data_IF_144396764526
#
_entry.id   IF_144396764526
#
_cell.length_a   1.000
_cell.length_b   1.000
_cell.length_c   1.000
_cell.angle_alpha   90.00
_cell.angle_beta   90.00
_cell.angle_gamma   90.00
#
_symmetry.space_group_name_H-M   'P 1'
#
loop_
_entity.id
_entity.type
_entity.pdbx_description
1 polymer ?
#
# COMPACT_ATOMS: atom_id res chain seq x y z
N UNK A 1 12.71 -8.69 -1.54
CA UNK A 1 12.53 -7.45 -2.23
C UNK A 1 10.85 -7.47 -1.94
N UNK A 2 10.09 -6.20 -1.49
CA UNK A 2 8.58 -6.57 -1.13
C UNK A 2 8.13 -5.81 -2.90
N UNK A 3 6.59 -6.30 -2.99
CA UNK A 3 6.34 -5.98 -3.96
C UNK A 3 5.05 -5.14 -3.70
N UNK A 4 4.72 -3.87 -4.19
CA UNK A 4 4.08 -3.08 -4.21
C UNK A 4 3.02 -2.38 -5.40
N UNK A 5 1.65 -2.85 -5.26
CA UNK A 5 0.87 -2.44 -6.39
C UNK A 5 0.09 -0.86 -5.86
N UNK A 6 0.16 -0.01 -6.81
CA UNK A 6 0.01 1.24 -6.46
C UNK A 6 -1.17 1.71 -7.47
N UNK A 7 -2.43 2.03 -7.18
CA UNK A 7 -3.55 2.76 -8.04
C UNK A 7 -4.17 3.73 -7.42
N UNK A 8 -3.93 4.64 -8.43
CA UNK A 8 -4.46 6.35 -8.34
C UNK A 8 -4.22 6.65 -9.44
N UNK A 9 -5.53 7.42 -10.20
CA UNK A 9 -5.49 8.02 -11.33
C UNK A 9 -4.78 9.50 -11.31
N UNK A 10 -4.31 9.79 -10.34
CA UNK A 10 -3.42 10.92 -10.26
C UNK A 10 -2.07 10.57 -10.78
N UNK A 11 -1.55 11.08 -11.40
CA UNK A 11 -0.34 11.07 -12.11
C UNK A 11 0.61 11.04 -11.01
N UNK A 12 0.44 12.41 -10.50
CA UNK A 12 1.60 12.78 -9.59
C UNK A 12 1.40 12.51 -8.14
N UNK A 13 0.85 11.80 -7.64
CA UNK A 13 0.69 10.95 -6.97
C UNK A 13 1.01 9.51 -6.51
N UNK A 14 1.06 9.39 -7.86
CA UNK A 14 1.05 7.77 -8.40
C UNK A 14 2.36 7.17 -8.56
N UNK A 15 3.25 8.41 -9.26
CA UNK A 15 4.50 8.33 -9.36
C UNK A 15 5.55 8.45 -8.40
N UNK A 16 5.00 9.85 -7.38
CA UNK A 16 5.95 9.82 -6.41
C UNK A 16 5.87 8.99 -5.15
N UNK A 17 4.94 8.09 -5.13
CA UNK A 17 4.36 7.25 -4.34
C UNK A 17 5.73 5.80 -5.02
N UNK A 18 5.35 5.94 -6.19
CA UNK A 18 6.66 4.75 -6.57
C UNK A 18 8.08 5.30 -6.47
N UNK A 19 8.34 6.15 -7.12
CA UNK A 19 9.83 6.87 -6.55
C UNK A 19 10.19 6.76 -5.32
N UNK A 20 9.29 7.11 -4.11
CA UNK A 20 9.72 6.84 -3.09
C UNK A 20 9.87 5.54 -2.61
N UNK A 21 8.68 4.61 -2.74
CA UNK A 21 9.09 3.11 -2.31
C UNK A 21 10.10 2.70 -3.00
N UNK A 22 10.21 2.60 -4.25
CA UNK A 22 11.31 2.43 -4.59
C UNK A 22 12.95 2.84 -4.70
N UNK A 23 12.98 3.62 -3.86
CA UNK A 23 14.01 4.38 -3.30
C UNK A 23 14.24 3.96 -1.83
N UNK A 24 13.56 3.02 -1.10
CA UNK A 24 13.47 2.80 -0.18
C UNK A 24 13.34 0.76 -0.39
N UNK A 25 14.09 -0.04 -1.28
CA UNK A 25 14.16 -0.91 -2.16
C UNK A 25 12.92 -2.19 -2.14
N UNK A 26 11.94 -1.28 -2.31
CA UNK A 26 10.57 -2.38 -2.87
C UNK A 26 10.24 -2.17 -3.95
N UNK A 27 9.78 -2.95 -4.78
CA UNK A 27 9.25 -3.06 -6.58
C UNK A 27 7.96 -2.64 -6.69
N UNK A 28 8.03 -1.65 -7.56
CA UNK A 28 6.32 -0.93 -7.48
C UNK A 28 6.03 -1.58 -8.69
N UNK A 29 4.59 -1.53 -8.84
CA UNK A 29 4.01 -1.32 -10.17
C UNK A 29 2.82 -0.66 -9.57
N UNK A 30 2.45 0.61 -11.01
CA UNK A 30 1.26 1.02 -10.69
C UNK A 30 0.19 0.97 -11.86
N UNK A 31 -1.26 1.71 -11.27
CA UNK A 31 -2.19 1.65 -12.54
C UNK A 31 -3.32 2.65 -12.31
N UNK A 32 -3.51 2.90 -13.15
CA UNK A 32 -4.55 4.31 -13.58
C UNK A 32 -6.02 4.43 -12.97
N UNK A 33 -6.69 3.03 -13.18
CA UNK A 33 -8.01 2.94 -12.30
C UNK A 33 -8.20 1.58 -11.85
N UNK A 34 -9.05 1.14 -11.17
CA UNK A 34 -9.24 -0.09 -10.30
C UNK A 34 -9.26 -1.23 -11.72
N UNK A 35 -10.04 -1.31 -12.93
CA UNK A 35 -9.57 -2.43 -13.86
C UNK A 35 -7.85 -2.10 -13.74
N UNK A 36 -7.42 -1.42 -14.39
CA UNK A 36 -6.12 -2.19 -14.66
C UNK A 36 -5.17 -2.64 -13.31
N UNK A 37 -5.47 -2.46 -12.18
CA UNK A 37 -4.93 -2.16 -11.00
C UNK A 37 -5.32 -4.51 -10.43
N UNK A 38 -6.60 -4.47 -11.21
CA UNK A 38 -6.76 -5.56 -10.98
C UNK A 38 -6.71 -6.83 -11.43
N UNK A 39 -5.54 -6.00 -13.07
CA UNK A 39 -5.71 -6.86 -14.18
C UNK A 39 -4.15 -6.99 -13.44
N UNK A 40 -3.35 -6.57 -12.99
CA UNK A 40 -2.27 -6.38 -12.38
C UNK A 40 -1.99 -7.36 -11.52
N UNK A 41 -3.03 -7.42 -10.17
CA UNK A 41 -2.88 -7.84 -9.07
C UNK A 41 -3.14 -9.77 -9.50
N UNK A 42 -4.18 -9.84 -10.54
CA UNK A 42 -4.13 -11.22 -11.19
C UNK A 42 -2.84 -11.86 -12.09
N UNK A 43 -1.93 -11.04 -12.80
CA UNK A 43 -1.14 -11.35 -13.18
C UNK A 43 0.10 -11.34 -12.23
N UNK A 44 0.18 -10.97 -11.53
CA UNK A 44 1.68 -10.94 -10.49
C UNK A 44 1.41 -11.07 -9.20
N UNK A 45 2.24 -11.20 -7.89
CA UNK A 45 1.97 -11.37 -7.15
C UNK A 45 3.02 -10.05 -5.87
N UNK A 46 2.00 -9.42 -5.39
CA UNK A 46 2.07 -8.61 -4.36
C UNK A 46 2.26 -8.70 -2.88
N UNK A 47 2.73 -8.06 -2.22
CA UNK A 47 2.97 -7.97 -0.58
C UNK A 47 1.96 -7.41 -0.10
N UNK A 48 1.46 -6.13 -0.93
CA UNK A 48 0.63 -4.63 -0.46
C UNK A 48 0.04 -4.02 -1.55
N UNK A 49 -1.24 -3.91 -1.62
CA UNK A 49 -1.82 -3.19 -2.57
C UNK A 49 -2.33 -1.85 -1.97
N UNK A 50 -2.13 -0.82 -2.57
CA UNK A 50 -2.61 0.90 -2.14
C UNK A 50 -3.40 0.85 -3.28
N UNK A 51 -4.88 1.71 -2.97
CA UNK A 51 -5.67 1.93 -3.68
C UNK A 51 -6.40 3.64 -3.04
N UNK A 52 -6.58 4.10 -4.32
CA UNK A 52 -7.12 5.07 -4.21
C UNK A 52 -8.68 4.77 -4.02
N UNK A 53 -9.41 5.42 -2.89
CA UNK A 53 -10.86 4.95 -2.45
C UNK A 53 -11.62 5.78 -4.30
N UNK A 54 -11.37 6.66 -4.83
CA UNK A 54 -12.52 7.22 -5.91
C UNK A 54 -11.55 7.16 -7.27
N UNK A 55 -11.69 6.21 -7.89
CA UNK A 55 -11.03 5.97 -9.20
C UNK A 55 -12.07 5.42 -10.36
N UNK A 56 -11.89 5.74 -11.57
CA UNK A 56 -12.91 5.37 -13.30
C UNK A 56 -12.85 4.11 -12.91
N UNK A 57 -13.85 3.64 -13.64
CA UNK A 57 -14.57 1.92 -13.98
C UNK A 57 -14.41 1.18 -13.02
N UNK A 58 -13.31 0.98 -12.14
CA UNK A 58 -13.75 -0.28 -10.87
C UNK A 58 -13.37 0.96 -9.80
N UNK A 59 -13.88 1.56 -8.52
CA UNK A 59 -13.34 2.12 -7.46
C UNK A 59 -12.63 1.17 -6.50
N UNK A 60 -11.93 2.23 -5.61
CA UNK A 60 -11.25 1.20 -4.09
C UNK A 60 -11.69 0.45 -4.11
N UNK A 61 -13.28 0.85 -3.77
CA UNK A 61 -13.87 -0.55 -2.56
C UNK A 61 -14.36 -1.75 -3.63
N UNK A 62 -14.74 -1.71 -4.45
CA UNK A 62 -14.79 -2.72 -5.35
C UNK A 62 -13.42 -3.83 -5.69
N UNK A 63 -12.90 -2.41 -5.90
CA UNK A 63 -11.13 -3.27 -6.12
C UNK A 63 -10.77 -4.51 -4.96
N UNK A 64 -10.76 -3.48 -4.15
CA UNK A 64 -10.42 -4.03 -2.80
C UNK A 64 -11.31 -5.36 -2.35
N UNK A 65 -12.59 -5.68 -2.42
CA UNK A 65 -13.76 -6.62 -2.49
C UNK A 65 -12.90 -7.89 -3.47
N UNK A 66 -12.49 -7.43 -4.41
CA UNK A 66 -11.87 -8.39 -5.47
C UNK A 66 -10.63 -9.02 -4.94
N UNK A 67 -9.57 -7.94 -4.16
CA UNK A 67 -8.41 -8.32 -3.50
C UNK A 67 -9.04 -9.85 -2.58
N UNK A 68 -9.80 -9.23 -1.96
CA UNK A 68 -10.34 -9.97 -0.79
C UNK A 68 -10.64 -11.70 -0.85
N UNK A 69 -11.17 -11.69 -1.82
CA UNK A 69 -12.06 -12.60 -2.37
C UNK A 69 -10.41 -13.60 -3.41
N UNK A 70 -9.67 -13.34 -3.31
CA UNK A 70 -8.85 -13.87 -3.82
C UNK A 70 -7.42 -14.23 -3.08
N UNK A 71 -7.15 -13.54 -1.56
CA UNK A 71 -6.12 -13.09 -1.17
C UNK A 71 -6.67 -12.58 0.44
N UNK A 72 -5.56 -12.85 1.24
CA UNK A 72 -5.10 -11.98 2.32
C UNK A 72 -4.53 -10.84 2.27
N UNK A 73 -3.67 -10.17 1.32
CA UNK A 73 -2.27 -9.39 1.26
C UNK A 73 -3.57 -8.15 1.72
N UNK A 74 -2.35 -7.08 2.91
CA UNK A 74 -3.03 -6.19 3.06
C UNK A 74 -3.19 -4.89 2.19
N UNK A 75 -4.31 -4.34 2.14
CA UNK A 75 -4.99 -3.35 1.16
C UNK A 75 -4.83 -1.85 1.99
N UNK A 76 -3.91 -0.82 1.67
CA UNK A 76 -4.50 0.27 1.87
C UNK A 76 -5.00 1.33 1.15
N UNK A 77 -6.37 1.97 1.65
CA UNK A 77 -6.32 2.75 1.09
C UNK A 77 -6.00 4.15 0.84
N UNK A 78 -5.74 5.01 -0.67
CA UNK A 78 -5.65 6.77 -0.27
C UNK A 78 -6.92 7.23 -0.11
N UNK A 79 -7.30 8.27 0.81
CA UNK A 79 -8.70 8.61 0.33
C UNK A 79 -8.58 10.42 0.56
N UNK A 80 -9.67 11.22 0.29
CA UNK A 80 -9.33 12.95 0.06
C UNK A 80 -9.70 13.66 1.10
N UNK A 81 -9.02 14.15 1.64
CA UNK A 81 -9.83 15.11 2.92
C UNK A 81 -11.28 15.40 2.82
N UNK A 82 -12.17 14.92 3.64
CA UNK A 82 -13.42 15.42 3.64
C UNK A 82 -14.08 13.97 3.56
N UNK A 83 -13.53 13.01 2.99
CA UNK A 83 -14.16 11.68 2.89
C UNK A 83 -14.07 10.97 4.10
N UNK A 84 -13.47 11.06 5.50
CA UNK A 84 -13.64 10.23 6.45
C UNK A 84 -14.99 9.58 6.63
N UNK A 85 -15.97 10.05 6.33
CA UNK A 85 -17.61 8.89 6.34
C UNK A 85 -17.14 7.63 5.11
N UNK A 86 -15.91 7.88 4.50
CA UNK A 86 -15.77 6.51 3.27
C UNK A 86 -15.44 5.67 4.61
N UNK A 87 -14.11 5.44 5.34
CA UNK A 87 -13.39 5.00 6.53
C UNK A 87 -14.10 3.94 6.71
N UNK A 88 -15.57 3.86 7.23
CA UNK A 88 -16.29 2.42 7.80
C UNK A 88 -16.56 1.66 6.64
N UNK A 89 -16.71 2.15 5.40
CA UNK A 89 -17.00 1.36 3.91
C UNK A 89 -15.99 0.29 3.52
N UNK A 90 -14.44 1.83 3.85
CA UNK A 90 -13.31 1.01 3.79
C UNK A 90 -13.19 -0.39 4.55
N UNK A 91 -13.39 -0.25 5.73
CA UNK A 91 -12.95 -1.34 6.42
C UNK A 91 -14.01 -2.64 6.12
N UNK A 92 -15.41 -1.95 5.83
CA UNK A 92 -16.27 -3.70 5.55
C UNK A 92 -15.73 -3.89 4.18
N UNK A 93 -14.86 -3.35 3.01
CA UNK A 93 -14.50 -4.10 2.46
C UNK A 93 -13.40 -4.62 2.31
N UNK A 94 -12.87 -4.94 3.53
CA UNK A 94 -11.68 -5.39 3.98
C UNK A 94 -10.26 -4.76 3.84
N UNK A 95 -10.43 -3.40 3.64
CA UNK A 95 -9.07 -3.10 4.01
C UNK A 95 -8.54 -2.74 5.19
N UNK A 96 -7.16 -2.87 5.21
CA UNK A 96 -6.65 -2.86 6.51
C UNK A 96 -6.12 -1.55 7.02
N UNK A 97 -6.16 -0.15 6.45
CA UNK A 97 -6.12 0.67 6.93
C UNK A 97 -5.85 2.04 5.56
N UNK A 98 -5.60 3.06 6.37
CA UNK A 98 -5.99 4.34 5.11
C UNK A 98 -5.12 5.65 5.61
N UNK A 99 -4.88 6.08 3.89
CA UNK A 99 -4.12 7.63 4.61
C UNK A 99 -4.72 8.53 3.80
N UNK A 100 -5.07 9.67 4.82
CA UNK A 100 -5.59 11.05 4.10
C UNK A 100 -4.88 11.66 3.65
N UNK A 101 -5.40 11.91 1.83
CA UNK A 101 -4.46 12.87 1.13
C UNK A 101 -4.57 14.42 1.64
N UNK A 102 -3.64 15.15 1.35
CA UNK A 102 -2.26 15.04 1.12
C UNK A 102 -1.54 14.76 2.52
N UNK A 103 -0.52 13.44 2.42
CA UNK A 103 0.33 13.02 3.44
C UNK A 103 1.88 12.76 3.18
N UNK A 104 2.66 13.30 4.19
CA UNK A 104 3.90 13.00 4.23
C UNK A 104 4.11 11.17 3.12
N UNK A 105 5.25 11.48 2.79
CA UNK A 105 5.45 9.83 2.02
C UNK A 105 5.91 9.11 2.81
N UNK A 106 6.71 9.61 3.99
CA UNK A 106 7.30 8.83 4.95
C UNK A 106 6.27 8.36 6.01
N UNK A 107 4.75 8.61 6.35
CA UNK A 107 4.21 8.00 6.68
C UNK A 107 3.38 7.35 6.21
N UNK A 108 3.35 7.59 4.73
CA UNK A 108 2.62 6.55 3.72
C UNK A 108 3.49 5.03 3.51
N UNK A 109 4.89 5.20 3.63
CA UNK A 109 5.88 4.51 3.62
C UNK A 109 6.16 3.61 5.14
N UNK A 110 5.76 4.04 6.57
CA UNK A 110 5.61 3.23 7.43
C UNK A 110 4.43 2.71 7.53
N UNK A 111 3.83 3.01 7.27
CA UNK A 111 1.98 1.98 7.27
C UNK A 111 2.34 0.80 6.43
N UNK A 112 2.91 1.05 5.17
CA UNK A 112 3.60 0.40 4.37
C UNK A 112 3.89 -1.24 4.86
N UNK A 113 5.75 -0.39 5.54
CA UNK A 113 5.86 -1.41 6.90
C UNK A 113 5.61 -2.71 7.47
N UNK A 114 4.76 -1.60 8.18
CA UNK A 114 3.67 -2.23 9.22
C UNK A 114 2.84 -2.98 8.75
N UNK A 115 2.24 -2.90 7.64
CA UNK A 115 1.16 -3.49 7.39
C UNK A 115 2.10 -4.97 6.46
N UNK A 116 3.23 -4.89 5.69
CA UNK A 116 3.72 -5.92 4.95
C UNK A 116 4.02 -6.61 6.18
N UNK A 117 4.73 -5.99 7.58
CA UNK A 117 5.55 -6.83 8.46
C UNK A 117 4.36 -7.51 9.33
N UNK A 118 3.23 -7.27 9.49
CA UNK A 118 2.30 -7.95 9.70
C UNK A 118 1.71 -8.89 9.24
N UNK A 119 1.64 -8.82 8.18
CA UNK A 119 1.01 -9.84 7.43
C UNK A 119 2.19 -11.13 6.69
N UNK A 120 3.01 -10.70 6.80
CA UNK A 120 4.46 -12.00 6.75
C UNK A 120 4.79 -12.08 8.59
N UNK A 121 4.44 -11.90 9.10
CA UNK A 121 4.62 -12.60 10.70
C UNK A 121 6.12 -12.59 11.09
N UNK A 122 6.96 -10.94 10.46
CA UNK A 122 8.13 -11.11 10.73
C UNK A 122 8.50 -10.20 11.28
N UNK A 123 9.21 -10.71 12.48
CA UNK A 123 9.76 -9.77 14.00
C UNK A 123 10.77 -8.67 13.82
N UNK A 124 10.85 -7.73 14.60
CA UNK A 124 11.81 -6.69 14.31
C UNK A 124 13.15 -6.76 14.17
N UNK A 125 13.89 -7.89 14.81
CA UNK A 125 15.16 -8.49 14.52
C UNK A 125 15.41 -9.01 12.91
N UNK A 126 13.91 -9.95 12.35
CA UNK A 126 14.30 -10.45 11.01
C UNK A 126 13.89 -9.46 9.82
N UNK A 127 13.31 -8.01 10.76
CA UNK A 127 12.19 -7.20 9.48
C UNK A 127 13.99 -6.40 8.68
N UNK A 128 15.16 -6.14 9.15
CA UNK A 128 16.01 -5.70 8.52
C UNK A 128 16.59 -6.49 7.45
N UNK A 129 16.56 -7.58 7.49
CA UNK A 129 17.52 -8.52 6.52
C UNK A 129 16.24 -9.26 5.54
N UNK A 130 15.11 -8.43 5.66
CA UNK A 130 14.07 -9.17 4.54
C UNK A 130 13.48 -8.15 4.13
N UNK A 131 13.25 -6.85 4.33
CA UNK A 131 12.95 -5.60 4.12
C UNK A 131 13.76 -4.66 2.73
N UNK A 132 14.89 -4.79 3.27
CA UNK A 132 16.51 -4.98 2.19
C UNK A 132 16.55 -3.20 2.56
N UNK A 133 16.01 -2.47 4.07
CA UNK A 133 16.32 -1.14 5.01
C UNK A 133 17.31 -1.65 5.42
N UNK A 134 17.87 -2.77 5.77
CA UNK A 134 18.97 -2.57 6.79
C UNK A 134 20.37 -1.88 6.47
N UNK A 135 20.48 -1.49 5.68
CA UNK A 135 21.51 -0.98 5.51
C UNK A 135 21.25 0.86 5.79
N UNK A 136 20.53 1.15 6.22
CA UNK A 136 19.98 2.60 6.66
C UNK A 136 20.21 2.42 8.44
N UNK A 137 21.42 2.85 8.81
CA UNK A 137 21.42 2.05 10.10
C UNK A 137 20.97 3.84 10.92
N UNK A 138 20.63 5.01 10.52
CA UNK A 138 19.94 5.88 11.12
C UNK A 138 18.40 5.14 11.47
N UNK A 139 17.77 4.35 10.52
CA UNK A 139 16.59 4.18 10.98
C UNK A 139 16.54 3.30 11.76
N UNK A 140 17.49 2.62 12.47
CA UNK A 140 17.57 1.44 12.94
C UNK A 140 16.48 1.61 14.72
N UNK A 141 16.33 2.84 15.61
CA UNK A 141 15.60 2.98 16.19
C UNK A 141 14.46 2.94 16.17
N UNK A 142 13.78 3.65 14.47
CA UNK A 142 12.46 3.77 14.68
C UNK A 142 11.65 1.87 14.76
N UNK A 143 12.57 0.82 14.56
CA UNK A 143 12.03 -0.24 14.43
C UNK A 143 12.23 -0.90 16.01
N UNK A 144 12.89 -0.58 16.89
CA UNK A 144 13.27 -1.07 18.27
C UNK A 144 11.72 -0.54 19.11
N UNK A 145 11.37 0.17 18.96
CA UNK A 145 10.18 1.10 19.65
C UNK A 145 8.99 0.16 19.79
#
# INVERSE_FOLDING_TARGET
MFSVLVADDEKAIRESIKDYLEAKGYSVKTATDGESALELFYENSFDLVILDVMMPKVDGFDACRAVRRASNLPVLFLTAKGQEADFLKGFECGCDDYVVKPFPLSVLYEKCNSLIKRYKGIDSANWLKVSGVALDLSCKRAYVG
#
